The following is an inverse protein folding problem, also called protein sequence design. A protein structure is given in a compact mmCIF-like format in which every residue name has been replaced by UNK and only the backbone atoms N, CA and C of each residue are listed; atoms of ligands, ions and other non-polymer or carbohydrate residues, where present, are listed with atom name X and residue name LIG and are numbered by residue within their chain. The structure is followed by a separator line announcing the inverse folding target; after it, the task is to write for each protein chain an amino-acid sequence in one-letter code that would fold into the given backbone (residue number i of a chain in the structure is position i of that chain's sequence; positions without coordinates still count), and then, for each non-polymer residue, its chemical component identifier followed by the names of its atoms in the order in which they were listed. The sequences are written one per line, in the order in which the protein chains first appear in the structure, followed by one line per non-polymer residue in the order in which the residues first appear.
data_IF_888928675315
#
_entry.id   IF_888928675315
#
_cell.length_a   1.000
_cell.length_b   1.000
_cell.length_c   1.000
_cell.angle_alpha   90.00
_cell.angle_beta   90.00
_cell.angle_gamma   90.00
#
_symmetry.space_group_name_H-M   'P 1'
#
loop_
_entity.id
_entity.type
_entity.pdbx_description
1 polymer ?
#
# COMPACT_ATOMS: atom_id res chain seq x y z
N UNK A 1 -16.64 14.60 7.02
CA UNK A 1 -15.94 13.70 6.17
C UNK A 1 -15.30 14.84 4.79
N UNK A 2 -16.65 15.23 4.66
CA UNK A 2 -16.52 16.14 3.43
C UNK A 2 -15.65 17.43 3.58
N UNK A 3 -16.36 17.95 4.66
CA UNK A 3 -14.96 19.49 4.91
C UNK A 3 -13.23 18.78 4.87
N UNK A 4 -13.12 18.06 5.55
CA UNK A 4 -11.71 17.22 5.78
C UNK A 4 -11.14 16.86 4.64
N UNK A 5 -11.88 16.42 4.00
CA UNK A 5 -11.12 16.26 2.31
C UNK A 5 -10.94 17.22 1.59
N UNK A 6 -11.89 17.97 2.07
CA UNK A 6 -11.72 19.84 1.05
C UNK A 6 -10.34 20.63 1.82
N UNK A 7 -10.67 20.28 3.39
CA UNK A 7 -9.29 21.29 4.00
C UNK A 7 -8.09 20.85 3.62
N UNK A 8 -7.78 19.20 3.33
CA UNK A 8 -6.19 18.72 3.24
C UNK A 8 -6.51 18.01 2.50
N UNK A 9 -7.06 18.33 1.08
CA UNK A 9 -6.68 17.38 -0.01
C UNK A 9 -5.44 16.73 -0.26
N UNK A 10 -4.11 17.91 -0.11
CA UNK A 10 -2.88 17.36 -0.07
C UNK A 10 -2.20 16.23 0.94
N UNK A 11 -2.65 16.24 2.31
CA UNK A 11 -1.99 15.43 3.11
C UNK A 11 -3.09 14.11 3.00
N UNK A 12 -4.43 14.25 2.57
CA UNK A 12 -4.84 12.94 2.58
C UNK A 12 -4.33 12.38 0.93
N UNK A 13 -4.01 13.09 0.08
CA UNK A 13 -3.02 12.54 -0.94
C UNK A 13 -1.63 11.61 -0.10
N UNK A 14 -0.73 12.60 0.25
CA UNK A 14 0.26 12.07 0.40
C UNK A 14 0.16 10.64 1.21
N UNK A 15 -0.91 10.67 1.91
CA UNK A 15 -0.98 9.85 3.03
C UNK A 15 -1.70 8.39 2.28
N UNK A 16 -2.25 8.65 1.17
CA UNK A 16 -2.83 7.50 0.64
C UNK A 16 -1.83 7.26 -0.56
N UNK A 17 -0.83 7.94 -0.85
CA UNK A 17 0.26 7.79 -1.62
C UNK A 17 1.53 6.69 -1.12
N UNK A 18 1.76 7.21 -0.21
CA UNK A 18 2.48 6.24 1.17
C UNK A 18 1.41 4.98 1.51
N UNK A 19 0.49 4.44 1.54
CA UNK A 19 -0.03 3.84 1.87
C UNK A 19 -0.07 2.64 1.06
N UNK A 20 -0.45 3.79 -0.33
CA UNK A 20 -0.24 2.70 -1.51
C UNK A 20 0.92 2.04 -1.78
N UNK A 21 2.30 2.46 -1.58
CA UNK A 21 3.45 1.93 -1.84
C UNK A 21 3.95 1.31 -0.52
N UNK A 22 3.73 1.26 0.49
CA UNK A 22 3.59 0.33 1.59
C UNK A 22 2.92 -1.17 1.00
N UNK A 23 1.55 -0.91 0.65
CA UNK A 23 0.89 -1.96 0.41
C UNK A 23 1.30 -2.83 -1.34
N UNK A 24 1.94 -2.13 -2.06
CA UNK A 24 2.41 -2.97 -3.00
C UNK A 24 3.96 -3.77 -2.37
N UNK A 25 4.45 -2.67 -1.40
CA UNK A 25 5.94 -3.84 -1.22
C UNK A 25 5.61 -4.60 -0.81
N UNK A 26 4.53 -4.96 0.61
CA UNK A 26 3.48 -5.66 1.13
C UNK A 26 3.75 -6.87 0.02
N UNK A 27 3.10 -6.17 -0.61
CA UNK A 27 2.18 -7.42 -1.86
C UNK A 27 3.32 -7.85 -2.75
N UNK A 28 4.38 -7.42 -2.67
CA UNK A 28 5.48 -7.86 -3.63
C UNK A 28 6.16 -8.89 -3.00
N UNK A 29 6.33 -8.35 -1.75
CA UNK A 29 7.18 -9.63 -1.29
C UNK A 29 6.31 -10.71 -0.56
N UNK A 30 5.49 -10.28 -0.41
CA UNK A 30 4.83 -11.49 0.32
C UNK A 30 4.15 -12.76 -0.69
N UNK A 31 4.03 -12.26 -2.14
CA UNK A 31 3.63 -12.83 -3.34
C UNK A 31 4.94 -13.88 -3.56
N UNK A 32 6.31 -12.93 -3.42
CA UNK A 32 7.29 -13.29 -4.10
C UNK A 32 7.72 -14.58 -2.80
N UNK A 33 7.55 -14.75 -1.38
CA UNK A 33 7.36 -15.57 -0.42
C UNK A 33 6.79 -16.49 -0.32
N UNK A 34 5.76 -16.39 -1.06
CA UNK A 34 4.77 -17.58 -1.26
C UNK A 34 5.56 -18.35 -2.52
N UNK A 35 5.77 -17.85 -3.38
CA UNK A 35 5.91 -18.11 -4.48
C UNK A 35 7.03 -19.18 -4.54
N UNK A 36 8.46 -19.01 -3.51
CA UNK A 36 9.24 -19.13 -3.30
C UNK A 36 9.06 -21.01 -2.65
N UNK A 37 8.00 -20.16 -1.80
CA UNK A 37 8.04 -21.39 -0.49
C UNK A 37 7.54 -22.39 -1.16
N UNK A 38 6.13 -22.34 -2.19
CA UNK A 38 5.52 -23.10 -2.81
C UNK A 38 6.47 -24.00 -4.13
N UNK A 39 7.67 -23.56 -4.63
CA UNK A 39 8.44 -24.45 -5.61
C UNK A 39 9.32 -25.14 -4.99
N UNK A 40 10.08 -24.37 -3.32
CA UNK A 40 10.68 -25.06 -2.94
C UNK A 40 10.17 -26.30 -2.02
N UNK A 41 8.56 -26.34 -1.40
CA UNK A 41 8.03 -27.59 -1.28
C UNK A 41 7.23 -28.34 -2.00
#
# INVERSE_FOLDING_TARGET
MDDEEERQPRLLAMIALVALVVAIVILVFFGIGYLFGRTYL
#
